data_IF_532421147802
#
_entry.id   IF_532421147802
#
_cell.length_a   1.000
_cell.length_b   1.000
_cell.length_c   1.000
_cell.angle_alpha   90.00
_cell.angle_beta   90.00
_cell.angle_gamma   90.00
#
_symmetry.space_group_name_H-M   'P 1'
#
loop_
_entity.id
_entity.type
_entity.pdbx_description
1 polymer ?
#
# COMPACT_ATOMS: atom_id res chain seq x y z
N UNK A 1 9.82 4.30 1.39
CA UNK A 1 8.96 3.63 2.21
C UNK A 1 8.18 2.82 1.61
N UNK A 2 7.25 3.43 0.76
CA UNK A 2 6.07 2.18 0.41
C UNK A 2 6.69 1.90 -1.28
N UNK A 3 7.30 2.26 -1.66
CA UNK A 3 8.08 1.71 -3.14
C UNK A 3 8.70 0.07 -2.61
N UNK A 4 9.20 0.26 -1.23
CA UNK A 4 9.97 -0.52 -1.10
C UNK A 4 9.51 -1.57 -0.27
N UNK A 5 8.16 -1.28 -0.11
CA UNK A 5 6.23 -2.30 0.23
C UNK A 5 6.01 -3.28 -1.08
N UNK A 6 6.00 -2.29 -2.28
CA UNK A 6 5.86 -2.48 -3.33
C UNK A 6 6.44 -3.91 -4.16
N UNK A 7 7.98 -2.96 -4.01
CA UNK A 7 8.98 -4.08 -4.26
C UNK A 7 9.09 -5.49 -3.96
N UNK A 8 9.25 -5.26 -2.35
CA UNK A 8 8.68 -6.63 -1.70
C UNK A 8 8.29 -7.54 -1.92
N UNK A 9 6.74 -6.92 -1.92
CA UNK A 9 5.70 -7.77 -2.51
C UNK A 9 5.78 -8.65 -3.93
N UNK A 10 6.07 -7.90 -4.96
CA UNK A 10 6.68 -8.26 -6.23
C UNK A 10 7.74 -9.28 -6.27
N UNK A 11 8.29 -9.55 -5.57
CA UNK A 11 9.59 -9.94 -5.31
C UNK A 11 9.02 -11.79 -4.69
N UNK A 12 7.88 -11.35 -3.58
CA UNK A 12 7.33 -12.15 -2.82
C UNK A 12 6.28 -12.87 -3.83
N UNK A 13 5.47 -12.42 -5.02
CA UNK A 13 4.93 -12.61 -5.78
C UNK A 13 5.42 -14.00 -6.61
N UNK A 14 6.86 -13.92 -7.41
CA UNK A 14 7.58 -14.94 -8.27
C UNK A 14 7.76 -16.45 -7.39
N UNK A 15 7.65 -16.49 -6.25
CA UNK A 15 7.39 -17.73 -5.77
C UNK A 15 6.19 -18.15 -5.79
N UNK A 16 6.64 -19.39 -6.73
CA UNK A 16 5.86 -20.27 -7.52
C UNK A 16 5.86 -21.70 -6.76
N UNK A 17 5.33 -21.73 -5.18
CA UNK A 17 5.06 -22.84 -5.26
C UNK A 17 3.80 -23.02 -4.06
N UNK A 18 3.31 -24.53 -3.69
CA UNK A 18 1.97 -24.59 -3.96
C UNK A 18 2.19 -24.25 -2.02
N UNK A 19 1.02 -23.60 -1.92
CA UNK A 19 0.79 -23.01 -0.56
C UNK A 19 1.02 -23.25 1.04
N UNK A 20 0.84 -25.01 0.37
CA UNK A 20 1.23 -25.75 1.73
C UNK A 20 3.10 -25.81 2.29
N UNK A 21 3.67 -25.28 1.11
CA UNK A 21 5.31 -25.30 0.71
C UNK A 21 5.71 -24.30 1.48
N UNK A 22 5.09 -23.27 1.25
CA UNK A 22 5.14 -21.45 1.72
C UNK A 22 4.37 -21.65 3.21
N UNK A 23 3.65 -22.06 3.31
CA UNK A 23 3.07 -22.07 5.14
C UNK A 23 2.19 -20.62 4.76
N UNK A 24 1.61 -20.65 4.11
CA UNK A 24 0.28 -19.61 3.46
C UNK A 24 1.26 -18.46 3.04
N UNK A 25 2.27 -18.59 2.16
CA UNK A 25 2.81 -17.19 1.62
C UNK A 25 1.94 -16.35 1.45
N UNK A 26 0.79 -16.94 0.11
CA UNK A 26 0.34 -16.29 -0.37
C UNK A 26 -1.17 -15.18 0.05
N UNK A 27 -1.82 -16.04 1.22
CA UNK A 27 -2.30 -15.30 2.38
C UNK A 27 -1.79 -14.17 2.56
N UNK A 28 -0.17 -14.03 3.52
CA UNK A 28 0.24 -13.18 3.68
C UNK A 28 0.96 -12.15 2.94
N UNK A 29 0.89 -12.44 1.33
CA UNK A 29 1.04 -11.43 0.67
C UNK A 29 -0.18 -10.65 0.06
N UNK A 30 -1.44 -11.31 -0.13
CA UNK A 30 -2.85 -10.70 -0.35
C UNK A 30 -2.79 -9.80 0.81
N UNK A 31 -2.79 -10.23 2.20
CA UNK A 31 -2.98 -9.37 3.28
C UNK A 31 -1.90 -7.80 3.04
N UNK A 32 -0.61 -8.04 2.45
CA UNK A 32 0.36 -6.61 2.43
C UNK A 32 0.11 -5.91 0.82
N UNK A 33 -0.54 -6.57 0.06
CA UNK A 33 -1.31 -6.15 -1.07
C UNK A 33 -2.18 -4.84 -0.74
N UNK A 34 -3.20 -5.45 0.26
CA UNK A 34 -4.19 -4.85 1.35
C UNK A 34 -3.49 -3.45 1.59
N UNK A 35 -2.14 -3.66 2.69
CA UNK A 35 -2.46 -2.89 3.50
C UNK A 35 -1.05 -1.35 2.46
N UNK A 36 -0.57 -1.92 1.19
CA UNK A 36 -0.03 -0.92 0.56
C UNK A 36 -0.87 0.12 -0.23
N UNK A 37 -2.59 -0.51 -0.49
CA UNK A 37 -3.24 -0.16 -1.31
C UNK A 37 -4.02 0.76 -0.03
N UNK A 38 -3.85 0.73 0.85
CA UNK A 38 -4.84 1.59 1.95
C UNK A 38 -3.90 2.44 2.11
N UNK A 39 -2.05 2.25 2.61
CA UNK A 39 -1.14 3.26 2.78
C UNK A 39 -1.66 4.40 1.64
N UNK A 40 -1.24 4.07 0.42
CA UNK A 40 -1.38 4.59 -0.66
C UNK A 40 -2.73 5.53 -0.71
N UNK A 41 -3.90 5.02 -0.47
CA UNK A 41 -4.84 5.33 0.03
C UNK A 41 -4.82 6.77 1.32
N UNK A 42 -4.57 6.48 2.09
CA UNK A 42 -4.09 7.19 3.51
C UNK A 42 -3.29 8.28 2.76
N UNK A 43 -2.25 8.21 2.02
CA UNK A 43 -1.49 9.68 1.54
C UNK A 43 -2.07 10.38 0.64
N UNK A 44 -2.91 10.02 -0.07
CA UNK A 44 -3.94 10.71 -1.20
C UNK A 44 -4.67 11.40 -1.02
N UNK A 45 -5.37 10.97 0.70
CA UNK A 45 -6.49 11.38 1.25
C UNK A 45 -5.29 13.20 2.54
N UNK A 46 -4.54 12.79 2.78
CA UNK A 46 -3.98 13.71 3.58
C UNK A 46 -3.75 14.71 2.28
N UNK A 47 -2.86 14.90 1.28
CA UNK A 47 -2.54 15.65 0.02
C UNK A 47 -4.08 16.17 0.10
N UNK A 48 -4.91 15.29 -0.10
CA UNK A 48 -6.23 16.23 -0.69
C UNK A 48 -6.41 17.22 0.45
N UNK A 49 -6.68 16.84 1.67
CA UNK A 49 -7.10 17.60 2.98
C UNK A 49 -5.86 18.71 2.95
N UNK A 50 -4.76 18.57 2.80
CA UNK A 50 -3.88 19.85 2.78
C UNK A 50 -4.06 21.01 1.67
N UNK A 51 -4.56 20.32 0.55
CA UNK A 51 -4.94 21.00 -0.55
C UNK A 51 -6.34 22.17 -0.47
N UNK A 52 -7.19 21.22 0.18
CA UNK A 52 -8.60 21.82 0.74
C UNK A 52 -8.23 22.63 2.02
N UNK A 53 -7.64 22.65 3.14
CA UNK A 53 -6.88 24.02 3.92
C UNK A 53 -6.23 25.16 3.51
N UNK A 54 -5.37 24.76 2.10
CA UNK A 54 -4.59 25.94 1.83
C UNK A 54 -5.74 26.91 0.70
N UNK A 55 -5.92 26.14 0.42
CA UNK A 55 -7.61 26.61 -0.98
C UNK A 55 -8.35 27.71 0.15
N UNK A 56 -8.92 27.25 1.34
CA UNK A 56 -10.21 27.55 2.43
C UNK A 56 -9.17 28.83 2.64
N UNK A 57 -8.00 28.49 3.52
CA UNK A 57 -6.68 29.94 3.76
C UNK A 57 -7.02 31.18 2.66
N UNK A 58 -7.15 30.94 1.69
CA UNK A 58 -7.03 32.16 0.94
C UNK A 58 -7.64 32.79 0.10
N UNK A 59 -10.05 32.20 0.41
CA UNK A 59 -10.31 32.67 0.37
C UNK A 59 -11.30 33.87 2.05
N UNK A 60 -10.15 32.97 2.62
CA UNK A 60 -10.81 33.82 3.83
C UNK A 60 -9.89 34.75 4.15
#
# INVERSE_FOLDING_TARGET
MLALCEELHHALMEFDFPDALTHGLRHKTDIASQLIDKTRSDIVSVLAADRIEKVVKNIG
#
